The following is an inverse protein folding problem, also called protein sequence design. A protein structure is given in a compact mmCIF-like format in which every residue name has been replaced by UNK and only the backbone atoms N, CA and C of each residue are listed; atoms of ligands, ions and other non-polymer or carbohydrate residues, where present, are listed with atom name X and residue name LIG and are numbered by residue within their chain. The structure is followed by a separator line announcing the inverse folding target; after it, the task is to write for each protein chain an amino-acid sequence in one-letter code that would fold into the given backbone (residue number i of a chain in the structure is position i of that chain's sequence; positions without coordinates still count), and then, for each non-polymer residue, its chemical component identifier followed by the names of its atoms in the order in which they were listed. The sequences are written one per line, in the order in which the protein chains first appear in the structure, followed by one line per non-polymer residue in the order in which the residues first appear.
data_IF_283358508250
#
_entry.id   IF_283358508250
#
_cell.length_a   1.000
_cell.length_b   1.000
_cell.length_c   1.000
_cell.angle_alpha   90.00
_cell.angle_beta   90.00
_cell.angle_gamma   90.00
#
_symmetry.space_group_name_H-M   'P 1'
#
loop_
_entity.id
_entity.type
_entity.pdbx_description
1 polymer ?
#
# COMPACT_ATOMS: atom_id res chain seq x y z
N UNK A 1 -4.89 5.03 12.62
CA UNK A 1 -4.31 3.81 13.00
C UNK A 1 -3.05 3.77 12.45
N UNK A 2 -1.80 3.58 12.42
CA UNK A 2 -0.94 3.52 12.19
C UNK A 2 -0.08 2.66 12.64
N UNK A 3 0.56 1.26 11.76
CA UNK A 3 1.37 0.18 12.46
C UNK A 3 2.53 0.24 11.78
N UNK A 4 3.18 -0.28 12.99
CA UNK A 4 4.67 -0.31 12.45
C UNK A 4 5.36 -1.24 13.05
N UNK A 5 6.25 -1.90 12.20
CA UNK A 5 7.19 -2.95 12.75
C UNK A 5 8.15 -3.73 11.82
N UNK A 6 8.75 -4.98 12.05
CA UNK A 6 9.32 -5.42 10.90
C UNK A 6 8.82 -6.30 10.08
N UNK A 7 8.75 -6.58 8.60
CA UNK A 7 8.56 -7.28 7.92
C UNK A 7 9.49 -8.50 7.45
N UNK A 8 8.59 -9.84 7.52
CA UNK A 8 9.21 -10.98 7.45
C UNK A 8 8.79 -11.58 6.23
N UNK A 9 9.31 -12.19 5.19
CA UNK A 9 8.90 -12.43 3.70
C UNK A 9 9.05 -14.96 4.49
N UNK A 10 7.83 -14.93 4.32
CA UNK A 10 7.84 -16.77 4.71
C UNK A 10 7.58 -16.94 3.14
N UNK A 11 9.56 -17.36 2.73
CA UNK A 11 9.26 -18.11 1.60
C UNK A 11 8.55 -19.83 1.76
N UNK A 12 8.54 -20.05 2.10
CA UNK A 12 8.03 -21.94 2.30
C UNK A 12 7.00 -21.68 4.02
N UNK A 13 5.55 -21.18 3.70
CA UNK A 13 5.09 -21.20 4.36
C UNK A 13 4.00 -22.46 4.64
N UNK A 14 3.74 -23.20 5.90
CA UNK A 14 2.89 -24.15 5.97
C UNK A 14 1.98 -24.22 5.83
N UNK A 15 0.85 -25.62 5.78
CA UNK A 15 -0.38 -25.33 5.63
C UNK A 15 -1.41 -24.54 6.44
N UNK A 16 -1.22 -24.40 7.46
CA UNK A 16 -2.42 -23.82 8.04
C UNK A 16 -2.01 -22.09 7.92
N UNK A 17 -0.87 -21.46 7.76
CA UNK A 17 -0.31 -19.91 7.41
C UNK A 17 -1.22 -19.98 5.93
N UNK A 18 -1.22 -21.36 4.78
CA UNK A 18 -1.52 -20.78 3.49
C UNK A 18 -3.14 -20.64 3.51
N UNK A 19 -3.44 -21.32 4.51
CA UNK A 19 -5.29 -21.73 4.59
C UNK A 19 -5.60 -20.32 5.32
N UNK A 20 -5.19 -20.12 6.02
CA UNK A 20 -5.29 -18.78 6.94
C UNK A 20 -5.31 -17.40 5.71
N UNK A 21 -4.13 -17.40 4.69
CA UNK A 21 -4.05 -16.39 3.56
C UNK A 21 -5.01 -16.35 2.33
N UNK A 22 -5.26 -17.60 2.39
CA UNK A 22 -6.54 -18.14 1.47
C UNK A 22 -8.11 -17.97 1.85
N UNK A 23 -8.18 -17.86 2.82
CA UNK A 23 -9.81 -17.15 3.98
C UNK A 23 -9.90 -16.07 3.58
N UNK A 24 -8.87 -15.45 4.14
CA UNK A 24 -8.48 -13.70 3.95
C UNK A 24 -8.44 -13.53 2.50
N UNK A 25 -7.85 -14.03 1.61
CA UNK A 25 -7.92 -13.73 0.54
C UNK A 25 -9.83 -13.53 -0.29
N UNK A 26 -10.06 -14.52 0.04
CA UNK A 26 -11.59 -14.97 -0.16
C UNK A 26 -12.64 -13.53 0.00
N UNK A 27 -12.56 -13.30 1.39
CA UNK A 27 -12.93 -12.35 2.69
C UNK A 27 -12.93 -10.94 1.49
N UNK A 28 -11.49 -10.66 0.76
CA UNK A 28 -11.32 -9.47 0.62
C UNK A 28 -11.61 -9.40 -0.52
N UNK A 29 -11.87 -10.64 -1.65
CA UNK A 29 -12.45 -10.34 -3.02
C UNK A 29 -13.57 -10.52 -3.40
N UNK A 30 -14.12 -10.77 -1.76
CA UNK A 30 -15.39 -11.45 -2.01
C UNK A 30 -16.25 -12.98 -2.32
N UNK A 31 -16.51 -13.98 -1.13
CA UNK A 31 -16.85 -15.25 -1.53
C UNK A 31 -18.06 -15.18 -2.29
N UNK A 32 -18.67 -14.31 -2.79
CA UNK A 32 -19.59 -14.57 -3.44
C UNK A 32 -20.22 -15.17 -5.13
N UNK A 33 -18.75 -15.30 -5.39
CA UNK A 33 -17.99 -15.99 -6.45
C UNK A 33 -17.17 -16.99 -6.37
N UNK A 34 -16.66 -17.40 -5.14
CA UNK A 34 -16.07 -18.94 -4.90
C UNK A 34 -17.24 -20.15 -4.50
N UNK A 35 -16.77 -21.27 -5.01
CA UNK A 35 -18.16 -22.12 -4.88
C UNK A 35 -18.40 -22.84 -6.32
N UNK A 36 -18.05 -21.82 -7.21
CA UNK A 36 -18.43 -22.00 -8.70
C UNK A 36 -17.42 -22.91 -9.47
N UNK A 37 -17.22 -23.92 -9.63
CA UNK A 37 -15.85 -24.80 -10.22
C UNK A 37 -15.23 -23.73 -11.28
N UNK A 38 -16.30 -22.39 -12.37
CA UNK A 38 -15.41 -21.91 -13.16
C UNK A 38 -14.35 -20.85 -12.26
N UNK A 39 -15.10 -20.19 -11.17
CA UNK A 39 -13.81 -19.27 -11.07
C UNK A 39 -12.78 -19.90 -9.82
N UNK A 40 -13.36 -20.96 -9.47
CA UNK A 40 -12.34 -21.57 -8.49
C UNK A 40 -11.01 -21.67 -9.33
N UNK A 41 -11.55 -22.21 -10.72
CA UNK A 41 -10.44 -22.92 -11.75
C UNK A 41 -9.40 -22.05 -12.49
N UNK A 42 -10.50 -21.03 -12.29
CA UNK A 42 -9.86 -19.45 -13.13
C UNK A 42 -8.92 -18.58 -12.23
N UNK A 43 -9.15 -18.73 -10.84
CA UNK A 43 -8.63 -17.98 -9.55
C UNK A 43 -7.47 -18.71 -9.09
N UNK A 44 -7.79 -20.31 -9.02
CA UNK A 44 -6.51 -21.05 -8.67
C UNK A 44 -5.15 -20.50 -8.53
N UNK A 45 -4.08 -20.37 -9.22
CA UNK A 45 -3.06 -19.86 -9.73
C UNK A 45 -2.74 -17.94 -8.95
N UNK A 46 -3.95 -17.30 -9.02
CA UNK A 46 -3.64 -16.33 -8.34
C UNK A 46 -3.91 -16.28 -6.69
N UNK A 47 -4.57 -17.30 -6.66
CA UNK A 47 -4.58 -17.77 -4.80
C UNK A 47 -3.39 -18.08 -4.21
N UNK A 48 -2.73 -19.50 -5.27
CA UNK A 48 -1.72 -20.19 -4.94
C UNK A 48 -0.55 -19.99 -4.85
N UNK A 49 -0.12 -18.54 -5.61
CA UNK A 49 1.22 -18.38 -5.80
C UNK A 49 1.54 -16.61 -5.24
N UNK A 50 1.46 -17.11 -3.54
CA UNK A 50 1.61 -16.00 -2.57
C UNK A 50 2.90 -16.21 -1.84
N UNK A 51 3.06 -15.01 -1.77
CA UNK A 51 3.88 -15.03 -0.45
C UNK A 51 3.74 -14.31 0.82
N UNK A 52 3.19 -15.28 2.20
CA UNK A 52 3.29 -14.56 3.10
C UNK A 52 3.96 -13.73 4.03
N UNK A 53 3.44 -12.57 4.03
CA UNK A 53 4.57 -11.64 4.76
C UNK A 53 4.17 -11.18 6.17
N UNK A 54 4.77 -11.76 7.07
CA UNK A 54 4.47 -11.68 8.39
C UNK A 54 5.04 -10.55 9.09
N UNK A 55 4.19 -9.72 9.62
CA UNK A 55 4.64 -8.03 10.16
C UNK A 55 4.43 -8.18 12.13
N UNK A 56 5.66 -8.45 12.21
CA UNK A 56 5.97 -8.32 14.24
C UNK A 56 5.87 -7.40 14.22
N UNK A 57 5.06 -6.98 15.42
CA UNK A 57 4.30 -5.28 15.60
C UNK A 57 5.22 -4.91 16.88
N UNK A 58 6.14 -3.78 16.56
CA UNK A 58 6.64 -2.64 17.71
C UNK A 58 5.65 -2.11 18.33
N UNK A 59 5.03 -1.82 17.43
CA UNK A 59 3.90 -0.13 17.96
C UNK A 59 2.75 0.21 17.05
N UNK A 60 1.78 0.77 17.73
CA UNK A 60 0.72 0.85 16.93
C UNK A 60 0.30 2.52 17.25
N UNK A 61 0.20 3.64 16.43
CA UNK A 61 -0.02 4.74 16.82
C UNK A 61 -1.97 4.74 16.30
N UNK A 62 -2.87 4.84 17.00
CA UNK A 62 -4.09 4.85 16.93
C UNK A 62 -4.49 6.77 17.36
N UNK A 63 -5.54 7.05 16.62
CA UNK A 63 -6.43 8.09 16.42
C UNK A 63 -7.39 8.06 16.56
N UNK A 64 -8.43 8.95 17.34
CA UNK A 64 -9.75 8.56 17.31
C UNK A 64 -10.73 8.94 15.55
N UNK A 65 -9.92 9.72 14.51
CA UNK A 65 -10.51 9.59 13.62
C UNK A 65 -9.29 9.92 12.18
N UNK A 66 -9.32 9.80 11.06
CA UNK A 66 -9.08 10.08 9.80
C UNK A 66 -7.96 10.93 9.69
N UNK A 67 -8.35 12.02 10.41
CA UNK A 67 -7.50 13.10 10.17
C UNK A 67 -6.32 13.34 11.20
N UNK A 68 -6.50 12.00 12.09
CA UNK A 68 -5.20 12.17 13.07
C UNK A 68 -5.12 13.33 13.66
N UNK A 69 -6.07 14.04 14.05
CA UNK A 69 -6.02 14.88 14.80
C UNK A 69 -5.37 14.86 16.32
N UNK A 70 -5.22 15.50 17.06
CA UNK A 70 -4.29 15.66 18.61
C UNK A 70 -3.07 14.65 18.63
N UNK A 71 -2.76 14.17 19.69
CA UNK A 71 -1.34 13.09 20.29
C UNK A 71 -2.49 11.76 19.74
N UNK A 72 -1.36 10.45 19.33
CA UNK A 72 -1.99 9.00 19.36
C UNK A 72 -2.25 8.71 20.68
N UNK A 73 -2.75 7.63 21.04
CA UNK A 73 -2.74 6.26 21.83
C UNK A 73 -1.28 5.47 21.08
N UNK A 74 -0.18 5.25 22.02
CA UNK A 74 0.47 4.27 21.52
C UNK A 74 0.56 3.38 21.90
N UNK A 75 0.25 1.73 21.35
CA UNK A 75 0.32 0.69 22.00
C UNK A 75 1.56 0.27 21.53
N UNK A 76 2.46 -0.50 22.51
CA UNK A 76 4.05 -0.94 22.46
C UNK A 76 4.97 -0.39 22.68
N UNK A 77 5.98 -0.24 21.51
CA UNK A 77 7.48 -0.21 22.61
C UNK A 77 6.98 1.70 22.52
N UNK A 78 7.17 2.51 23.43
CA UNK A 78 6.92 3.85 23.51
C UNK A 78 8.24 4.25 23.63
N UNK A 79 8.48 4.53 22.38
CA UNK A 79 9.73 5.44 22.17
C UNK A 79 9.11 6.95 21.56
N UNK A 80 9.24 8.27 22.35
CA UNK A 80 8.33 9.51 21.73
C UNK A 80 9.39 9.73 20.31
N UNK A 81 7.81 9.88 19.54
CA UNK A 81 7.81 10.50 18.21
C UNK A 81 8.45 11.52 18.15
N UNK A 82 9.48 11.57 18.79
CA UNK A 82 10.08 12.59 17.86
C UNK A 82 10.04 12.93 15.99
N UNK A 83 9.74 14.47 16.39
CA UNK A 83 10.39 15.06 14.67
C UNK A 83 11.88 14.34 14.25
N UNK A 84 11.55 13.70 12.97
CA UNK A 84 12.91 13.26 12.33
C UNK A 84 13.37 15.01 11.93
N UNK A 85 15.15 14.85 11.89
CA UNK A 85 15.75 16.47 11.91
C UNK A 85 15.81 16.15 10.21
N UNK A 86 15.98 17.88 9.47
CA UNK A 86 15.97 18.05 8.20
C UNK A 86 16.83 16.90 7.64
N UNK A 87 16.43 16.96 6.67
CA UNK A 87 17.86 15.89 5.54
C UNK A 87 17.85 16.95 4.89
N UNK A 88 19.80 16.38 4.37
CA UNK A 88 20.16 17.42 3.17
C UNK A 88 19.45 17.09 1.70
N UNK A 89 19.48 18.30 0.91
CA UNK A 89 19.20 18.67 -0.13
C UNK A 89 19.46 17.47 -1.19
N UNK A 90 18.37 16.85 -2.22
CA UNK A 90 18.92 15.68 -2.86
C UNK A 90 20.46 16.28 -4.06
N UNK A 91 21.07 15.63 -4.84
CA UNK A 91 22.01 16.25 -5.93
C UNK A 91 21.37 16.96 -7.04
N UNK A 92 20.48 16.68 -7.01
CA UNK A 92 19.39 17.23 -8.29
C UNK A 92 18.67 18.11 -7.89
N UNK A 93 18.79 19.04 -6.97
CA UNK A 93 17.68 20.43 -6.05
C UNK A 93 16.48 19.62 -5.40
N UNK A 94 15.94 20.61 -5.10
CA UNK A 94 14.69 20.26 -4.22
C UNK A 94 13.50 20.69 -4.96
N UNK A 95 13.26 21.20 -5.85
CA UNK A 95 11.98 21.95 -6.77
C UNK A 95 11.84 19.71 -7.50
N UNK A 96 10.68 21.18 -8.40
CA UNK A 96 9.75 19.36 -9.05
C UNK A 96 10.57 19.56 -10.10
N UNK A 97 10.64 17.83 -10.81
CA UNK A 97 11.15 17.21 -11.63
C UNK A 97 9.95 17.15 -13.15
N UNK A 98 8.32 16.90 -12.37
CA UNK A 98 7.09 16.81 -12.98
C UNK A 98 6.33 18.35 -12.89
N UNK A 99 5.51 18.34 -13.95
CA UNK A 99 4.44 19.45 -14.15
C UNK A 99 3.71 19.30 -12.66
N UNK A 100 3.79 20.09 -11.88
CA UNK A 100 3.40 20.09 -10.43
C UNK A 100 1.35 20.53 -10.41
N UNK A 101 1.07 20.93 -11.71
CA UNK A 101 0.02 21.69 -12.14
C UNK A 101 -1.57 20.23 -12.62
N UNK A 102 -0.34 19.14 -13.10
CA UNK A 102 -1.08 17.87 -13.70
C UNK A 102 -1.10 17.12 -12.19
N UNK A 103 0.24 17.29 -11.82
CA UNK A 103 0.40 16.39 -10.74
C UNK A 103 -0.92 16.63 -9.63
N UNK A 104 -0.88 17.85 -9.22
CA UNK A 104 -1.99 18.01 -8.41
C UNK A 104 -3.65 18.09 -8.58
N UNK A 105 -3.68 18.08 -10.10
CA UNK A 105 -5.35 17.85 -10.74
C UNK A 105 -5.51 16.05 -10.17
N UNK A 106 -4.47 15.29 -10.68
CA UNK A 106 -4.69 14.02 -10.36
C UNK A 106 -4.68 13.40 -9.18
N UNK A 107 -4.38 13.91 -8.53
CA UNK A 107 -4.32 13.77 -6.89
C UNK A 107 -5.22 14.10 -6.16
N UNK A 108 -5.56 15.44 -6.51
CA UNK A 108 -6.71 15.84 -6.00
C UNK A 108 -8.17 15.05 -6.24
N UNK A 109 -8.13 14.57 -7.68
CA UNK A 109 -8.95 13.83 -7.62
C UNK A 109 -9.58 12.43 -6.93
N UNK A 110 -8.66 12.19 -6.25
CA UNK A 110 -8.76 11.32 -5.49
C UNK A 110 -9.29 11.44 -3.92
N UNK A 111 -9.92 10.07 -3.66
CA UNK A 111 -10.83 10.13 -2.44
C UNK A 111 -9.61 10.78 -1.04
N UNK A 112 -8.69 9.73 -0.99
CA UNK A 112 -7.71 9.84 0.29
C UNK A 112 -6.49 10.03 -0.42
N UNK A 113 -5.29 11.39 0.14
CA UNK A 113 -4.33 11.39 -0.25
C UNK A 113 -4.05 11.17 1.18
N UNK A 114 -2.48 10.91 0.96
CA UNK A 114 -1.31 10.16 2.18
C UNK A 114 0.12 11.23 1.86
N UNK A 115 0.69 11.02 3.03
CA UNK A 115 2.39 11.40 2.93
C UNK A 115 2.97 10.74 3.74
N UNK A 116 4.15 9.96 3.65
CA UNK A 116 4.53 9.16 3.91
C UNK A 116 5.94 9.98 4.17
N UNK A 117 6.73 9.66 5.07
CA UNK A 117 8.45 10.22 5.56
C UNK A 117 9.08 9.12 6.25
N UNK A 118 10.24 9.38 6.68
CA UNK A 118 10.84 8.75 7.08
C UNK A 118 10.87 8.96 8.91
N UNK A 119 10.60 8.82 9.87
CA UNK A 119 10.17 9.04 11.35
C UNK A 119 11.63 9.44 11.85
N UNK A 120 12.25 9.76 12.90
CA UNK A 120 13.85 9.91 13.57
C UNK A 120 13.96 8.34 13.96
N UNK A 121 13.04 7.52 14.65
CA UNK A 121 13.37 6.45 14.74
C UNK A 121 14.01 5.19 13.65
N UNK A 122 13.75 5.73 12.43
CA UNK A 122 13.76 5.02 10.80
C UNK A 122 12.80 4.48 10.38
N UNK A 123 11.12 4.38 11.23
CA UNK A 123 10.60 3.94 11.01
C UNK A 123 9.54 4.92 9.84
N UNK A 124 8.71 4.14 8.77
CA UNK A 124 8.05 5.04 8.01
C UNK A 124 6.81 5.73 8.90
N UNK A 125 6.55 7.30 8.35
CA UNK A 125 4.96 7.47 9.19
C UNK A 125 4.46 7.58 7.94
N UNK A 126 3.04 7.70 8.26
CA UNK A 126 2.14 7.97 6.93
C UNK A 126 1.39 8.83 7.37
N UNK A 127 1.03 9.92 7.18
CA UNK A 127 -0.58 10.68 7.71
C UNK A 127 -1.18 11.14 6.51
N UNK A 128 -2.43 11.30 6.87
CA UNK A 128 -3.33 12.06 6.36
C UNK A 128 -3.08 13.67 5.84
N UNK A 129 -3.36 13.81 4.56
CA UNK A 129 -2.88 15.67 4.02
C UNK A 129 -4.13 15.60 3.16
N UNK A 130 -4.25 17.31 2.87
CA UNK A 130 -4.64 17.80 1.94
C UNK A 130 -3.95 18.16 1.04
N UNK A 131 -4.19 18.11 -0.31
CA UNK A 131 -3.60 19.03 -1.74
C UNK A 131 -4.45 20.68 -2.11
N UNK A 132 -3.86 21.78 -1.64
CA UNK A 132 -4.70 22.38 -1.76
C UNK A 132 -4.61 22.90 -3.22
N UNK A 133 -3.36 23.21 -3.86
CA UNK A 133 -3.11 24.00 -5.02
C UNK A 133 -1.77 23.78 -5.50
N UNK A 134 -1.66 23.51 -7.19
CA UNK A 134 -0.30 24.08 -7.53
C UNK A 134 0.55 25.19 -7.46
N UNK A 135 1.69 25.04 -7.31
CA UNK A 135 2.97 26.11 -7.59
C UNK A 135 4.08 26.05 -8.01
N UNK A 136 4.78 27.38 -8.10
CA UNK A 136 5.53 26.86 -9.07
C UNK A 136 6.70 25.79 -8.45
N UNK A 137 6.94 25.62 -7.02
CA UNK A 137 8.02 25.11 -6.41
C UNK A 137 7.06 24.14 -6.20
N UNK A 138 5.99 23.30 -6.36
CA UNK A 138 5.55 22.29 -6.02
C UNK A 138 4.15 22.21 -5.82
N UNK A 139 3.47 21.22 -5.52
CA UNK A 139 1.96 21.24 -4.58
C UNK A 139 1.97 21.71 -3.14
N UNK A 140 1.26 22.37 -2.95
CA UNK A 140 0.57 23.20 -1.44
C UNK A 140 0.13 21.87 -0.82
N UNK A 141 0.59 21.54 0.24
CA UNK A 141 -0.17 20.52 1.20
C UNK A 141 -0.80 21.49 2.38
N UNK A 142 -1.42 20.83 3.30
CA UNK A 142 -1.84 21.20 4.57
C UNK A 142 -1.79 19.73 5.40
N UNK A 143 -1.61 19.54 6.38
CA UNK A 143 -1.68 19.00 7.13
C UNK A 143 -2.24 19.39 9.09
N UNK A 144 -2.81 18.50 9.83
CA UNK A 144 -2.83 18.79 11.07
C UNK A 144 -1.76 19.36 11.58
N UNK A 145 -1.70 20.09 12.33
CA UNK A 145 -0.44 20.99 13.19
C UNK A 145 -0.03 19.83 13.80
N UNK A 146 1.52 19.74 13.70
CA UNK A 146 2.21 18.62 14.31
C UNK A 146 2.18 16.82 13.59
N UNK A 147 1.47 16.65 12.98
CA UNK A 147 1.99 15.75 11.65
C UNK A 147 2.93 15.67 10.84
N UNK A 148 3.77 17.35 10.43
CA UNK A 148 4.40 16.89 9.29
C UNK A 148 5.57 17.88 10.45
N UNK A 149 6.83 17.24 10.22
CA UNK A 149 7.69 17.51 10.91
C UNK A 149 8.61 18.62 9.92
N UNK A 150 9.02 20.08 10.67
CA UNK A 150 9.56 21.05 10.33
C UNK A 150 10.47 20.67 9.28
N UNK A 151 10.96 21.55 8.03
CA UNK A 151 12.07 21.34 7.12
C UNK A 151 12.29 20.32 6.02
N UNK A 152 13.39 20.33 5.62
CA UNK A 152 13.38 19.30 4.03
C UNK A 152 13.67 18.04 4.28
N UNK A 153 12.64 17.54 3.65
CA UNK A 153 13.35 16.16 3.68
C UNK A 153 12.72 15.22 1.87
N UNK A 154 13.24 13.95 2.04
CA UNK A 154 12.34 13.04 0.68
C UNK A 154 10.90 12.53 1.46
N UNK A 155 9.87 12.43 0.47
CA UNK A 155 9.15 11.92 1.19
C UNK A 155 8.09 11.30 -0.30
N UNK A 156 7.01 10.30 0.28
CA UNK A 156 5.86 10.00 -0.76
C UNK A 156 4.68 10.31 -0.87
N UNK A 157 4.22 10.50 -1.27
CA UNK A 157 2.78 11.08 -1.84
C UNK A 157 2.15 9.96 -2.47
N UNK A 158 0.78 9.87 -1.62
CA UNK A 158 0.29 8.59 -2.47
C UNK A 158 -1.29 9.50 -2.01
N UNK A 159 -1.97 9.30 -3.70
CA UNK A 159 -3.82 9.72 -3.10
C UNK A 159 -3.97 8.01 -4.20
N UNK A 160 -5.25 8.05 -3.49
CA UNK A 160 -5.95 6.66 -3.89
C UNK A 160 -7.12 6.95 -4.13
N UNK A 161 -8.14 6.02 -4.57
CA UNK A 161 -9.82 5.78 -4.47
C UNK A 161 -9.94 4.24 -4.51
N UNK A 162 -11.03 3.99 -3.72
CA UNK A 162 -11.23 2.38 -4.19
C UNK A 162 -12.41 2.36 -3.83
N UNK A 163 -13.32 1.74 -4.18
CA UNK A 163 -14.91 1.08 -3.65
C UNK A 163 -14.86 -0.07 -2.82
N UNK A 164 -15.52 -0.62 -2.36
CA UNK A 164 -15.28 -2.23 -1.42
C UNK A 164 -14.76 -3.25 -2.04
N UNK A 165 -13.98 -4.17 -1.64
CA UNK A 165 -13.76 -4.71 -2.31
C UNK A 165 -12.46 -4.61 -3.28
N UNK A 166 -12.21 -3.56 -3.05
CA UNK A 166 -10.91 -2.80 -4.14
C UNK A 166 -11.18 -2.83 -5.51
N UNK A 167 -12.77 -2.89 -5.88
CA UNK A 167 -13.13 -2.31 -6.71
C UNK A 167 -12.45 -0.99 -7.91
N UNK A 168 -12.30 -0.99 -8.94
CA UNK A 168 -12.06 0.56 -9.20
C UNK A 168 -10.59 1.05 -8.28
N UNK A 169 -9.92 0.76 -8.01
CA UNK A 169 -8.95 0.84 -7.39
C UNK A 169 -7.89 1.83 -8.51
N UNK A 170 -8.15 3.34 -7.94
CA UNK A 170 -7.10 4.07 -8.69
C UNK A 170 -5.79 4.37 -7.43
N UNK A 171 -4.74 4.38 -8.02
CA UNK A 171 -3.41 5.14 -6.88
C UNK A 171 -3.04 5.56 -8.07
N UNK A 172 -2.27 7.08 -7.68
CA UNK A 172 -1.67 7.45 -7.73
C UNK A 172 -0.74 7.83 -6.65
N UNK A 173 1.53 8.06 -6.89
CA UNK A 173 1.68 8.32 -6.06
C UNK A 173 2.91 9.06 -7.28
N UNK A 174 3.94 9.12 -5.70
CA UNK A 174 5.02 10.26 -6.32
C UNK A 174 6.33 10.06 -5.14
N UNK A 175 7.31 10.07 -5.56
CA UNK A 175 8.34 10.09 -4.69
C UNK A 175 9.29 11.78 -4.70
N UNK A 176 9.28 12.52 -4.12
CA UNK A 176 9.77 13.64 -4.06
C UNK A 176 10.03 14.82 -3.11
N UNK A 177 10.26 15.79 -2.42
CA UNK A 177 10.54 16.61 -1.94
C UNK A 177 9.76 17.38 -1.12
N UNK A 178 9.97 16.99 0.50
CA UNK A 178 9.04 18.27 1.23
C UNK A 178 9.72 19.09 1.91
N UNK A 179 8.87 20.21 2.05
CA UNK A 179 9.40 20.98 2.79
C UNK A 179 8.11 21.75 3.49
N UNK A 180 8.13 21.73 4.83
CA UNK A 180 7.12 21.91 5.78
C UNK A 180 7.69 22.69 6.34
N UNK A 181 6.28 23.53 7.53
CA UNK A 181 6.50 24.69 8.25
C UNK A 181 5.80 24.32 9.54
N UNK A 182 6.34 24.83 10.82
CA UNK A 182 5.65 24.51 11.44
C UNK A 182 4.11 24.35 11.82
N UNK A 183 3.74 25.27 11.32
CA UNK A 183 2.20 25.17 11.39
C UNK A 183 1.69 24.21 10.68
N UNK A 184 2.06 22.98 10.09
CA UNK A 184 1.45 22.33 9.15
C UNK A 184 1.09 22.71 7.92
N UNK A 185 1.36 23.30 7.69
CA UNK A 185 1.52 23.80 6.10
C UNK A 185 3.30 23.64 5.21
N UNK A 186 2.54 22.85 3.62
CA UNK A 186 3.95 22.21 2.67
C UNK A 186 4.25 22.54 1.46
N UNK A 187 5.21 22.61 1.09
CA UNK A 187 5.33 22.67 -0.44
C UNK A 187 6.19 20.90 -0.80
N UNK A 188 5.44 20.12 -1.40
CA UNK A 188 5.56 18.98 -2.08
C UNK A 188 5.97 19.14 -3.63
N UNK A 189 7.42 18.89 -3.90
CA UNK A 189 7.70 18.77 -4.89
C UNK A 189 8.10 17.49 -5.56
N UNK A 190 7.21 17.00 -6.31
CA UNK A 190 7.42 15.68 -7.38
C UNK A 190 8.02 15.27 -8.20
N UNK A 191 9.21 14.26 -7.75
CA UNK A 191 10.43 13.90 -8.45
C UNK A 191 9.62 12.71 -9.26
N UNK A 192 9.08 11.68 -9.06
CA UNK A 192 8.56 10.86 -9.76
C UNK A 192 6.75 10.45 -9.52
N UNK A 193 6.83 9.91 -10.87
CA UNK A 193 5.67 9.69 -10.68
C UNK A 193 5.05 8.06 -11.33
N UNK A 194 4.36 7.13 -10.15
CA UNK A 194 3.85 5.70 -10.87
C UNK A 194 2.06 5.67 -10.10
N UNK A 195 1.30 4.86 -10.96
CA UNK A 195 -0.01 4.76 -10.68
C UNK A 195 -0.52 3.09 -11.00
N UNK A 196 -1.85 3.27 -10.81
CA UNK A 196 -2.11 1.97 -10.88
C UNK A 196 -3.35 2.00 -10.95
N UNK A 197 -4.57 1.62 -12.56
CA UNK A 197 -6.03 1.91 -12.44
C UNK A 197 -6.32 0.66 -12.98
N UNK A 198 -7.19 -0.12 -11.20
CA UNK A 198 -7.64 -1.12 -11.65
C UNK A 198 -9.28 -1.30 -12.18
N UNK A 199 -9.95 -2.28 -12.58
CA UNK A 199 -10.49 -2.32 -13.28
C UNK A 199 -11.72 -2.41 -12.56
N UNK A 200 -13.20 -1.09 -12.94
CA UNK A 200 -14.22 -0.49 -12.77
C UNK A 200 -15.41 -1.53 -11.80
N UNK A 201 -15.13 -2.76 -12.14
CA UNK A 201 -16.30 -3.76 -11.64
C UNK A 201 -15.49 -4.77 -11.35
N UNK A 202 -16.40 -5.90 -10.65
CA UNK A 202 -15.43 -7.10 -9.96
C UNK A 202 -15.34 -7.98 -10.94
N UNK A 203 -16.46 -8.55 -11.65
CA UNK A 203 -15.61 -9.30 -12.89
C UNK A 203 -14.57 -9.17 -13.60
N UNK A 204 -14.07 -8.32 -14.13
CA UNK A 204 -13.38 -7.59 -14.85
C UNK A 204 -12.04 -7.79 -13.95
N UNK A 205 -12.02 -7.53 -12.50
CA UNK A 205 -10.79 -7.15 -11.57
C UNK A 205 -10.73 -8.85 -11.43
N UNK A 206 -11.39 -9.76 -11.43
CA UNK A 206 -11.80 -10.91 -11.19
C UNK A 206 -11.13 -12.07 -12.41
N UNK A 207 -11.09 -11.80 -13.54
CA UNK A 207 -11.01 -11.79 -15.09
C UNK A 207 -9.70 -11.83 -15.15
N UNK A 208 -9.49 -10.09 -14.79
CA UNK A 208 -7.66 -9.35 -15.32
C UNK A 208 -6.74 -10.92 -13.87
N UNK A 209 -7.13 -10.47 -13.12
CA UNK A 209 -6.47 -11.07 -12.15
C UNK A 209 -6.12 -12.78 -12.47
N UNK A 210 -7.02 -13.34 -12.68
CA UNK A 210 -6.87 -15.17 -13.02
C UNK A 210 -5.83 -14.89 -14.17
N UNK A 211 -6.12 -13.81 -15.20
CA UNK A 211 -5.14 -13.93 -16.53
C UNK A 211 -3.51 -13.82 -16.09
N UNK A 212 -3.65 -12.45 -15.75
CA UNK A 212 -1.83 -12.22 -15.04
C UNK A 212 -1.45 -13.25 -14.35
N UNK A 213 -2.40 -13.84 -13.28
CA UNK A 213 -1.56 -15.16 -12.25
C UNK A 213 -1.41 -16.14 -13.26
N UNK A 214 -2.13 -16.51 -14.55
CA UNK A 214 -1.88 -17.68 -15.54
C UNK A 214 -0.80 -17.51 -16.06
N UNK A 215 -0.61 -15.98 -16.68
CA UNK A 215 0.78 -15.14 -17.51
C UNK A 215 2.00 -15.24 -17.08
N UNK A 216 2.18 -15.29 -15.34
CA UNK A 216 2.98 -15.28 -14.26
C UNK A 216 3.23 -16.89 -14.45
N UNK A 217 2.65 -17.56 -14.24
CA UNK A 217 2.82 -18.93 -13.81
C UNK A 217 3.42 -19.34 -14.93
N UNK A 218 2.80 -19.32 -16.02
CA UNK A 218 3.59 -20.07 -17.84
C UNK A 218 4.87 -19.25 -17.78
N UNK A 219 4.92 -18.15 -17.68
CA UNK A 219 6.61 -17.44 -17.90
C UNK A 219 7.61 -17.65 -17.04
N UNK A 220 7.21 -17.71 -15.38
CA UNK A 220 7.86 -18.76 -14.46
C UNK A 220 8.43 -20.02 -15.00
N UNK A 221 7.66 -21.14 -15.36
CA UNK A 221 7.93 -21.88 -16.11
C UNK A 221 8.76 -22.29 -17.36
N UNK A 222 8.48 -21.29 -18.11
CA UNK A 222 9.58 -21.46 -19.22
C UNK A 222 10.63 -21.31 -18.87
N UNK A 223 10.97 -20.25 -17.87
CA UNK A 223 12.23 -19.83 -17.18
C UNK A 223 12.87 -20.70 -16.33
N UNK A 224 12.53 -21.93 -16.08
CA UNK A 224 12.60 -22.91 -15.16
C UNK A 224 12.54 -22.57 -13.79
N UNK A 225 11.91 -21.09 -13.25
CA UNK A 225 11.90 -20.47 -12.26
C UNK A 225 11.11 -21.31 -11.19
N UNK A 226 10.26 -22.11 -12.11
CA UNK A 226 8.92 -22.58 -10.61
C UNK A 226 9.12 -23.98 -9.81
N UNK A 227 11.13 -24.22 -9.89
CA UNK A 227 11.59 -25.06 -9.51
C UNK A 227 12.18 -24.18 -8.00
N UNK A 228 12.08 -22.83 -7.85
CA UNK A 228 12.52 -21.57 -7.32
C UNK A 228 11.55 -21.66 -6.00
N UNK A 229 10.48 -21.79 -6.68
CA UNK A 229 9.47 -21.87 -5.08
C UNK A 229 9.48 -22.37 -4.44
N UNK A 230 8.75 -21.90 -3.15
CA UNK A 230 8.52 -22.92 -2.09
C UNK A 230 7.82 -24.02 -1.95
N UNK A 231 8.62 -25.19 -1.38
CA UNK A 231 7.96 -26.56 -1.64
C UNK A 231 6.61 -26.49 -0.93
N UNK A 232 6.30 -25.56 -0.43
CA UNK A 232 5.33 -25.51 0.51
C UNK A 232 3.71 -25.23 -0.94
N UNK A 233 4.47 -24.27 -1.60
CA UNK A 233 3.84 -23.62 -3.06
C UNK A 233 3.18 -24.43 -3.81
N UNK A 234 4.07 -25.09 -4.62
CA UNK A 234 3.83 -26.53 -5.09
C UNK A 234 2.99 -27.17 -5.23
N UNK A 235 2.39 -27.86 -3.93
CA UNK A 235 1.59 -29.00 -3.59
C UNK A 235 -0.04 -27.61 -3.77
N UNK A 236 -0.05 -26.52 -3.79
CA UNK A 236 -0.92 -25.77 -3.62
C UNK A 236 -1.76 -25.81 -4.80
N UNK A 237 -0.81 -25.98 -5.79
CA UNK A 237 -0.93 -25.19 -7.14
C UNK A 237 -2.18 -27.18 -7.56
N UNK A 238 -1.92 -27.63 -7.13
CA UNK A 238 -2.25 -28.99 -7.45
C UNK A 238 -3.51 -29.46 -6.32
N UNK A 239 -3.90 -28.69 -5.57
CA UNK A 239 -5.05 -28.62 -4.00
C UNK A 239 -6.42 -28.39 -5.05
N UNK A 240 -7.55 -29.06 -4.63
CA UNK A 240 -8.72 -28.66 -5.25
C UNK A 240 -9.39 -27.25 -3.72
N UNK A 241 -9.63 -26.41 -3.98
CA UNK A 241 -10.37 -25.20 -3.47
C UNK A 241 -10.52 -25.79 -2.16
N UNK A 242 -10.41 -25.43 -0.77
CA UNK A 242 -11.00 -25.77 0.49
C UNK A 242 -12.12 -25.92 0.22
N UNK A 243 -13.16 -27.06 0.90
CA UNK A 243 -14.18 -26.60 1.25
C UNK A 243 -14.90 -25.17 1.63
N UNK A 244 -15.94 -24.80 1.95
CA UNK A 244 -16.65 -23.56 2.96
C UNK A 244 -16.53 -24.51 3.86
N UNK A 245 -16.09 -23.33 4.76
CA UNK A 245 -16.32 -23.72 6.38
C UNK A 245 -17.83 -23.10 5.69
N UNK A 246 -18.66 -23.84 6.85
CA UNK A 246 -20.27 -23.16 7.34
C UNK A 246 -20.53 -21.90 7.81
N UNK A 247 -21.56 -20.97 7.27
CA UNK A 247 -21.92 -19.59 7.93
C UNK A 247 -21.51 -20.11 9.62
N UNK A 248 -20.96 -19.57 10.71
CA UNK A 248 -20.41 -19.86 11.75
C UNK A 248 -21.58 -18.82 12.79
#
# INVERSE_FOLDING_TARGET
MLVQGRAEIIPDPDETLMTLVWDQGVRILGSAKRGRLFWDRWLREYYAVRVPVLVHLDRILAWPDLRCAGGPEVLGTSAPLEPPAPQNPPKGGTGPRLNSARATRRCRAKRHQLLAYRGADGYPVTVPIEIQRAGPDGMRLTAVPGLLPPGGRRAGLLAHSYRPQLIGLTTRYHTGWLEADPEGTATYAPHTAAGFVGPPNKTLLLLGNGLIAKLGVRSARKAGRLTELPAGMSPMLDRPPPRRLGPA
#
